data_IF_746071160293
#
_entry.id   IF_746071160293
#
_cell.length_a   1.000
_cell.length_b   1.000
_cell.length_c   1.000
_cell.angle_alpha   90.00
_cell.angle_beta   90.00
_cell.angle_gamma   90.00
#
_symmetry.space_group_name_H-M   'P 1'
#
loop_
_entity.id
_entity.type
_entity.pdbx_description
1 polymer ?
#
# COMPACT_ATOMS: atom_id res chain seq x y z
N UNK A 1 -6.23 27.30 17.27
CA UNK A 1 -5.64 25.89 17.62
C UNK A 1 -5.75 25.18 16.42
N UNK A 2 -4.29 24.53 15.70
CA UNK A 2 -3.98 24.21 14.61
C UNK A 2 -4.74 22.75 14.74
N UNK A 3 -5.86 22.41 14.06
CA UNK A 3 -6.63 21.15 14.57
C UNK A 3 -5.35 19.84 13.71
N UNK A 4 -4.51 19.93 12.50
CA UNK A 4 -3.65 19.20 11.77
C UNK A 4 -2.51 19.08 12.53
N UNK A 5 -1.86 19.71 13.70
CA UNK A 5 -0.62 18.97 14.45
C UNK A 5 -1.74 17.72 15.36
N UNK A 6 -2.64 17.97 15.65
CA UNK A 6 -3.22 16.96 16.64
C UNK A 6 -3.68 15.88 15.72
N UNK A 7 -3.77 15.44 14.75
CA UNK A 7 -3.88 14.63 13.64
C UNK A 7 -2.71 13.47 13.15
N UNK A 8 -1.51 14.26 13.08
CA UNK A 8 -0.54 13.52 13.03
C UNK A 8 0.40 12.68 13.96
N UNK A 9 0.36 13.25 15.22
CA UNK A 9 0.88 12.49 16.06
C UNK A 9 -0.05 11.10 16.53
N UNK A 10 -1.63 11.37 16.64
CA UNK A 10 -1.94 10.01 16.76
C UNK A 10 -2.07 9.06 15.81
N UNK A 11 -1.47 8.90 14.46
CA UNK A 11 -1.49 8.17 13.83
C UNK A 11 0.06 7.29 13.74
N UNK A 12 1.32 8.26 14.03
CA UNK A 12 2.53 7.74 14.73
C UNK A 12 2.61 7.11 16.02
N UNK A 13 1.30 7.26 16.98
CA UNK A 13 2.01 6.58 18.13
C UNK A 13 1.05 5.53 17.87
N UNK A 14 -0.28 5.08 17.25
CA UNK A 14 -1.16 4.02 17.02
C UNK A 14 -0.53 3.17 16.15
N UNK A 15 0.83 3.63 15.20
CA UNK A 15 1.92 2.34 14.47
C UNK A 15 2.31 2.17 15.38
N UNK A 16 3.10 2.90 16.43
CA UNK A 16 4.00 2.79 17.13
C UNK A 16 3.55 1.08 18.02
N UNK A 17 2.24 1.24 18.50
CA UNK A 17 0.93 0.50 19.47
C UNK A 17 1.29 -0.60 18.52
N UNK A 18 1.25 -0.60 17.47
CA UNK A 18 0.64 -2.38 16.42
C UNK A 18 1.89 -2.19 15.91
N UNK A 19 3.35 -1.57 16.07
CA UNK A 19 4.49 -2.44 16.14
C UNK A 19 4.86 -3.39 17.00
N UNK A 20 4.22 -2.46 18.33
CA UNK A 20 4.81 -3.62 19.65
C UNK A 20 4.23 -4.93 19.64
N UNK A 21 2.83 -4.50 18.56
CA UNK A 21 1.73 -5.62 19.20
C UNK A 21 1.79 -6.74 17.95
N UNK A 22 3.31 -6.49 17.15
CA UNK A 22 3.30 -8.10 15.97
C UNK A 22 4.34 -8.53 17.03
N UNK A 23 3.89 -9.75 17.12
CA UNK A 23 4.67 -11.23 17.75
C UNK A 23 5.66 -11.52 16.99
N UNK A 24 6.63 -12.21 17.48
CA UNK A 24 7.98 -13.02 16.70
C UNK A 24 7.50 -14.11 15.68
N UNK A 25 6.16 -14.80 16.18
CA UNK A 25 5.45 -15.69 15.16
C UNK A 25 4.47 -15.03 14.24
N UNK A 26 4.26 -14.52 14.44
CA UNK A 26 3.51 -13.51 13.06
C UNK A 26 4.27 -12.87 12.36
N UNK A 27 5.34 -12.46 12.82
CA UNK A 27 6.18 -11.76 11.95
C UNK A 27 7.37 -12.83 11.03
N UNK A 28 7.50 -13.65 11.34
CA UNK A 28 8.13 -15.15 11.08
C UNK A 28 7.40 -15.97 9.73
N UNK A 29 6.37 -15.39 10.18
CA UNK A 29 5.02 -15.86 9.39
C UNK A 29 4.98 -14.93 8.13
N UNK A 30 5.31 -13.73 8.75
CA UNK A 30 5.00 -13.03 7.21
C UNK A 30 6.34 -13.32 6.47
N UNK A 31 7.37 -13.31 6.98
CA UNK A 31 8.86 -13.53 6.43
C UNK A 31 8.47 -15.35 5.56
N UNK A 32 8.57 -16.35 6.34
CA UNK A 32 8.18 -17.87 6.07
C UNK A 32 6.94 -17.64 5.18
N UNK A 33 6.27 -17.96 5.79
CA UNK A 33 5.04 -17.88 4.50
C UNK A 33 4.50 -17.36 4.00
N UNK A 34 4.47 -15.95 4.03
CA UNK A 34 3.53 -14.89 3.03
C UNK A 34 4.79 -13.62 2.36
N UNK A 35 6.49 -14.90 2.10
CA UNK A 35 7.45 -14.64 1.50
C UNK A 35 7.47 -12.76 1.57
N UNK A 36 7.28 -11.91 2.60
CA UNK A 36 7.68 -10.96 2.48
C UNK A 36 9.31 -10.49 3.11
N UNK A 37 10.00 -9.31 2.37
CA UNK A 37 11.45 -9.59 2.77
C UNK A 37 11.48 -9.40 4.39
N UNK A 38 12.55 -9.82 4.90
CA UNK A 38 12.49 -9.51 6.12
C UNK A 38 12.62 -8.45 6.76
N UNK A 39 13.33 -7.60 5.99
CA UNK A 39 13.94 -6.08 6.20
C UNK A 39 12.67 -5.03 5.90
N UNK A 40 11.75 -5.70 5.40
CA UNK A 40 9.89 -4.78 5.34
C UNK A 40 9.30 -5.39 6.58
N UNK A 41 9.47 -6.52 7.56
CA UNK A 41 9.33 -6.81 8.80
C UNK A 41 9.55 -6.04 9.64
N UNK A 42 11.11 -5.79 9.68
CA UNK A 42 12.06 -5.60 10.43
C UNK A 42 11.99 -3.66 10.61
N UNK A 43 10.67 -3.20 11.01
CA UNK A 43 11.00 -1.38 11.53
C UNK A 43 9.69 -1.27 10.31
N UNK A 44 8.98 -1.88 9.52
CA UNK A 44 7.84 -1.39 8.70
C UNK A 44 6.88 -1.92 9.06
N UNK A 45 6.70 -2.95 9.89
CA UNK A 45 4.94 -3.42 10.40
C UNK A 45 4.73 -3.89 11.60
N UNK A 46 2.86 -3.62 11.61
CA UNK A 46 2.59 -3.98 12.94
C UNK A 46 1.88 -4.72 12.80
N UNK A 47 0.75 -5.03 13.66
CA UNK A 47 -0.37 -5.94 13.86
C UNK A 47 -1.16 -5.36 14.76
N UNK A 48 -2.74 -5.11 14.15
CA UNK A 48 -3.71 -4.87 15.17
C UNK A 48 -4.89 -5.20 15.38
N UNK A 49 -5.56 -5.34 16.42
CA UNK A 49 -6.97 -6.19 16.09
C UNK A 49 -8.01 -4.77 16.02
N UNK A 50 -9.06 -5.13 14.65
CA UNK A 50 -9.91 -4.31 14.36
C UNK A 50 -11.18 -4.32 14.01
N UNK A 51 -11.97 -3.15 13.85
CA UNK A 51 -13.06 -3.29 13.67
C UNK A 51 -13.16 -2.80 12.54
N UNK A 52 -14.08 -3.05 10.92
CA UNK A 52 -14.14 -2.53 9.99
C UNK A 52 -15.49 -2.47 9.36
N UNK A 53 -15.54 -1.48 7.99
CA UNK A 53 -16.20 -0.63 7.65
C UNK A 53 -15.83 -1.35 6.36
N UNK A 54 -16.90 -0.64 5.19
CA UNK A 54 -16.46 -0.91 3.36
C UNK A 54 -14.76 -0.61 3.75
N UNK A 55 -15.00 0.75 3.98
CA UNK A 55 -13.23 0.82 3.71
C UNK A 55 -12.30 1.14 4.29
N UNK A 56 -12.50 1.64 5.55
CA UNK A 56 -12.08 2.12 7.38
C UNK A 56 -11.87 1.18 8.04
N UNK A 57 -11.13 1.11 9.02
CA UNK A 57 -10.81 0.11 10.07
C UNK A 57 -10.80 0.86 11.50
N UNK A 58 -11.03 0.66 12.61
CA UNK A 58 -10.80 0.86 13.77
C UNK A 58 -10.14 -0.36 14.35
N UNK A 59 -9.27 0.16 15.55
CA UNK A 59 -8.75 -0.59 16.72
C UNK A 59 -10.03 -0.90 17.48
N UNK A 60 -9.90 -2.53 17.83
CA UNK A 60 -10.94 -2.68 18.63
C UNK A 60 -10.79 -3.91 19.39
N UNK A 61 -10.15 -3.83 20.41
CA UNK A 61 -9.91 -4.94 21.16
C UNK A 61 -10.29 -6.18 21.57
N UNK A 62 -9.95 -7.23 20.57
CA UNK A 62 -10.53 -8.97 20.50
C UNK A 62 -11.10 -8.73 19.11
N UNK A 63 -11.83 -7.71 18.38
CA UNK A 63 -11.75 -7.54 17.37
C UNK A 63 -10.66 -8.47 16.01
N UNK A 64 -10.96 -8.51 14.61
CA UNK A 64 -10.32 -9.32 13.58
C UNK A 64 -8.72 -8.90 13.52
N UNK A 65 -7.99 -9.85 13.80
CA UNK A 65 -6.65 -9.06 13.75
C UNK A 65 -5.98 -8.76 12.59
N UNK A 66 -5.43 -8.27 11.68
CA UNK A 66 -4.53 -7.70 10.46
C UNK A 66 -3.39 -7.15 10.78
N UNK A 67 -2.87 -6.79 9.91
CA UNK A 67 -1.29 -6.75 9.37
C UNK A 67 -1.60 -4.92 9.30
N UNK A 68 -0.37 -4.15 9.53
CA UNK A 68 -0.70 -3.14 9.76
C UNK A 68 0.55 -2.68 8.91
N UNK A 69 0.59 -1.99 8.00
CA UNK A 69 1.26 -1.02 7.37
C UNK A 69 1.29 0.51 7.33
N UNK A 70 2.62 1.27 7.19
CA UNK A 70 2.20 2.39 7.21
C UNK A 70 2.04 3.04 6.19
N UNK A 71 1.42 4.25 5.46
CA UNK A 71 1.36 4.54 4.25
C UNK A 71 2.44 5.89 4.89
N UNK A 72 3.53 6.01 3.75
CA UNK A 72 4.19 6.96 3.70
C UNK A 72 4.37 7.82 2.28
N UNK A 73 4.21 9.22 2.56
CA UNK A 73 4.72 9.84 1.27
C UNK A 73 5.15 11.43 1.68
N UNK A 74 6.22 11.57 1.09
CA UNK A 74 7.52 12.71 1.59
C UNK A 74 7.70 12.36 2.20
N UNK A 75 8.49 11.34 3.19
CA UNK A 75 8.77 10.92 4.48
C UNK A 75 7.78 11.11 5.72
N UNK A 76 6.63 11.69 5.05
CA UNK A 76 5.51 11.38 6.05
C UNK A 76 4.52 10.62 6.28
N UNK A 77 4.28 10.35 7.36
CA UNK A 77 3.52 9.12 7.68
C UNK A 77 1.85 9.95 7.45
N UNK A 78 1.11 9.42 6.61
CA UNK A 78 -0.08 10.11 6.24
C UNK A 78 -1.77 9.53 6.44
N UNK A 79 -1.17 7.56 6.12
CA UNK A 79 -2.54 6.78 6.80
C UNK A 79 -1.99 5.75 7.53
N UNK A 80 -2.32 4.72 7.37
CA UNK A 80 -2.64 3.33 7.72
C UNK A 80 -3.62 2.87 7.17
N UNK A 81 -2.77 1.61 6.37
CA UNK A 81 -3.28 0.30 5.61
C UNK A 81 -3.34 -0.61 6.98
N UNK A 82 -4.43 -1.51 6.97
CA UNK A 82 -4.60 -2.64 7.76
C UNK A 82 -5.11 -3.73 6.26
N UNK A 83 -4.80 -5.15 6.42
CA UNK A 83 -4.95 -5.95 5.23
C UNK A 83 -4.61 -7.60 6.12
N UNK A 84 -5.31 -8.49 5.75
CA UNK A 84 -4.86 -9.78 5.80
C UNK A 84 -4.19 -10.41 5.02
N UNK A 85 -3.16 -11.09 5.27
CA UNK A 85 -1.99 -11.49 4.24
C UNK A 85 -2.85 -12.94 3.96
N UNK A 86 -3.56 -13.46 4.64
CA UNK A 86 -4.48 -14.67 4.20
C UNK A 86 -5.74 -14.11 3.34
N UNK A 87 -5.81 -13.27 2.97
CA UNK A 87 -7.36 -12.63 2.24
C UNK A 87 -6.57 -11.07 1.51
N UNK A 88 -5.42 -11.07 0.92
CA UNK A 88 -4.98 -9.99 0.43
C UNK A 88 -5.74 -8.38 -0.38
N UNK A 89 -6.70 -9.13 -0.94
CA UNK A 89 -7.44 -8.41 -1.95
C UNK A 89 -8.24 -7.82 -1.34
N UNK A 90 -8.47 -7.44 0.08
CA UNK A 90 -9.25 -6.83 0.62
C UNK A 90 -8.52 -6.19 1.95
N UNK A 91 -8.18 -4.65 1.94
CA UNK A 91 -7.43 -3.83 2.99
C UNK A 91 -8.66 -3.01 3.22
N UNK A 92 -7.94 -1.86 4.42
CA UNK A 92 -8.87 -0.55 5.23
C UNK A 92 -8.04 0.25 5.36
N UNK A 93 -8.41 1.08 4.96
CA UNK A 93 -7.37 2.48 5.73
C UNK A 93 -7.95 3.00 7.03
N UNK A 94 -7.10 3.78 7.28
CA UNK A 94 -7.02 4.38 8.98
C UNK A 94 -7.96 5.67 9.30
N UNK A 95 -7.79 7.04 7.98
CA UNK A 95 -8.31 7.95 8.48
C UNK A 95 -8.96 8.11 6.67
N UNK A 96 -8.12 7.44 5.34
CA UNK A 96 -8.73 8.09 4.22
C UNK A 96 -8.13 8.89 3.81
N UNK A 97 -6.45 9.30 4.08
CA UNK A 97 -5.96 10.23 3.54
C UNK A 97 -4.94 9.74 2.42
N UNK A 98 -5.21 8.55 2.65
CA UNK A 98 -3.60 8.13 1.66
C UNK A 98 -4.47 7.72 -0.07
N UNK A 99 -3.59 7.82 -1.05
CA UNK A 99 -4.49 7.30 -1.91
C UNK A 99 -3.38 5.97 -2.28
N UNK A 100 -2.02 5.66 -2.19
CA UNK A 100 -1.21 4.95 -3.12
C UNK A 100 -0.30 4.80 -1.59
N UNK A 101 0.00 3.47 -1.70
CA UNK A 101 1.63 2.92 -1.59
C UNK A 101 2.83 2.80 -1.99
N UNK A 102 4.30 3.84 -1.37
CA UNK A 102 5.43 3.66 -2.86
C UNK A 102 5.26 5.15 -3.45
N UNK A 103 4.54 6.10 -2.45
CA UNK A 103 3.81 7.78 -3.23
C UNK A 103 5.23 8.33 -3.56
N UNK A 104 6.73 7.87 -2.93
CA UNK A 104 7.75 8.44 -2.93
C UNK A 104 8.81 8.01 -4.19
N UNK A 105 8.28 6.30 -4.63
CA UNK A 105 8.84 6.07 -6.06
C UNK A 105 8.22 6.17 -7.30
N UNK A 106 6.89 6.83 -7.10
CA UNK A 106 5.98 7.10 -7.98
C UNK A 106 6.28 8.54 -8.57
N UNK A 107 6.69 9.12 -7.27
CA UNK A 107 7.02 11.04 -7.77
C UNK A 107 8.46 10.92 -8.62
N UNK A 108 9.58 9.76 -8.19
CA UNK A 108 10.51 9.64 -8.29
C UNK A 108 10.59 9.09 -10.02
N UNK A 109 9.87 8.45 -10.08
CA UNK A 109 9.47 7.70 -11.77
C UNK A 109 8.78 8.56 -12.97
N UNK A 110 8.17 9.37 -11.92
CA UNK A 110 7.63 10.74 -12.90
C UNK A 110 8.64 11.82 -13.24
N UNK A 111 9.52 11.84 -12.13
CA UNK A 111 10.69 12.89 -12.91
C UNK A 111 11.57 12.11 -13.80
N UNK A 112 12.07 11.10 -13.32
CA UNK A 112 12.84 10.23 -14.25
C UNK A 112 12.44 10.26 -15.39
N UNK A 113 10.93 9.56 -15.50
CA UNK A 113 10.58 9.02 -16.91
C UNK A 113 11.07 7.68 -16.92
N UNK A 114 10.93 6.90 -15.48
CA UNK A 114 10.90 5.46 -15.09
C UNK A 114 9.68 4.84 -15.15
N UNK A 115 9.62 3.60 -15.90
CA UNK A 115 8.10 2.87 -15.45
C UNK A 115 8.34 2.42 -14.11
N UNK A 116 6.70 2.40 -14.44
CA UNK A 116 6.51 2.05 -12.63
C UNK A 116 5.29 0.88 -12.53
N UNK A 117 5.21 -0.02 -11.94
CA UNK A 117 4.46 -1.70 -11.69
C UNK A 117 3.88 -1.28 -10.43
N UNK A 118 2.41 -1.20 -11.24
CA UNK A 118 1.13 -1.05 -9.99
C UNK A 118 1.03 -2.49 -9.59
N UNK A 119 1.00 -2.97 -8.51
CA UNK A 119 0.80 -3.95 -7.51
C UNK A 119 -0.78 -3.73 -7.35
N UNK A 120 -1.68 -4.78 -7.10
CA UNK A 120 -2.96 -5.13 -7.15
C UNK A 120 -3.48 -5.06 -5.62
N UNK A 121 -2.52 -5.28 -4.66
CA UNK A 121 -3.02 -5.73 -3.11
C UNK A 121 -1.68 -4.95 -2.30
N UNK A 122 -1.88 -4.46 -1.32
CA UNK A 122 -0.64 -4.17 0.03
C UNK A 122 0.24 -5.11 -0.21
N UNK A 123 -0.51 -6.93 -0.13
CA UNK A 123 0.58 -7.73 0.07
C UNK A 123 2.03 -7.77 -1.14
N UNK A 124 0.92 -7.87 -2.04
CA UNK A 124 1.38 -8.17 -3.66
C UNK A 124 3.11 -6.92 -3.22
N UNK A 125 2.86 -5.23 -2.96
CA UNK A 125 3.31 -4.73 -2.71
C UNK A 125 4.37 -4.78 -2.02
N UNK A 126 4.24 -5.59 -0.64
CA UNK A 126 5.40 -5.95 0.59
C UNK A 126 6.12 -6.83 -0.13
N UNK A 127 5.63 -7.66 -1.23
CA UNK A 127 6.65 -8.88 -1.08
C UNK A 127 7.82 -8.56 -2.54
N UNK A 128 7.69 -7.19 -3.55
CA UNK A 128 7.95 -7.15 -4.63
C UNK A 128 9.35 -6.34 -4.20
N UNK A 129 9.68 -5.49 -3.01
CA UNK A 129 10.81 -4.84 -2.69
C UNK A 129 11.29 -4.06 -3.38
N UNK A 130 10.90 -3.36 -4.38
CA UNK A 130 11.57 -2.73 -5.55
C UNK A 130 10.78 -0.74 -5.39
N UNK A 131 11.86 -0.14 -4.97
CA UNK A 131 11.63 1.42 -4.85
C UNK A 131 10.24 1.84 -5.20
N UNK A 132 10.07 1.80 -6.93
CA UNK A 132 9.25 2.09 -7.79
C UNK A 132 7.93 1.59 -8.14
N UNK A 133 7.41 0.27 -7.36
CA UNK A 133 6.80 -0.23 -7.09
C UNK A 133 5.23 0.09 -6.05
N UNK A 134 4.33 0.32 -6.49
CA UNK A 134 3.45 1.29 -5.90
C UNK A 134 2.19 0.28 -6.03
N UNK A 135 1.49 0.16 -5.03
CA UNK A 135 -0.19 -0.50 -4.69
C UNK A 135 -1.07 1.36 -4.60
N UNK A 136 -2.30 1.16 -5.66
CA UNK A 136 -3.13 1.69 -5.42
C UNK A 136 -4.25 1.52 -4.35
N UNK A 137 -4.52 2.12 -3.02
CA UNK A 137 -4.95 2.07 -2.11
C UNK A 137 -6.97 2.91 -2.04
N UNK A 138 -7.04 3.30 -2.77
CA UNK A 138 -8.45 4.26 -2.74
C UNK A 138 -8.87 3.64 -4.03
N UNK A 139 -10.21 2.69 -4.03
CA UNK A 139 -11.09 2.54 -5.51
C UNK A 139 -11.09 3.82 -6.20
N UNK A 140 -11.57 5.02 -5.69
CA UNK A 140 -11.52 6.18 -6.24
C UNK A 140 -10.74 6.86 -6.27
N UNK A 141 -9.14 6.30 -6.05
CA UNK A 141 -8.04 7.11 -6.27
C UNK A 141 -7.93 8.57 -7.43
N UNK A 142 -7.39 9.43 -7.33
CA UNK A 142 -7.04 10.06 -8.37
C UNK A 142 -6.50 9.82 -8.76
N UNK A 143 -6.62 8.99 -10.10
CA UNK A 143 -5.26 8.27 -11.35
C UNK A 143 -5.01 9.33 -11.77
N UNK A 144 -5.43 10.69 -12.27
CA UNK A 144 -4.77 11.64 -13.07
C UNK A 144 -3.63 12.38 -12.08
N UNK A 145 -4.03 12.63 -11.16
CA UNK A 145 -3.09 13.07 -9.77
C UNK A 145 -2.18 11.88 -9.22
N UNK A 146 -1.88 10.72 -9.54
CA UNK A 146 -1.25 9.91 -9.49
C UNK A 146 -0.11 9.36 -10.01
N UNK A 147 -0.76 9.04 -11.82
CA UNK A 147 -0.16 8.57 -12.52
C UNK A 147 0.37 9.59 -13.83
N UNK A 148 -0.52 10.99 -13.36
CA UNK A 148 -0.04 11.68 -14.65
C UNK A 148 1.39 12.06 -14.38
N UNK A 149 1.76 12.28 -15.81
CA UNK A 149 4.02 12.14 -16.19
C UNK A 149 4.29 10.63 -16.35
N UNK A 150 3.70 9.60 -15.56
CA UNK A 150 4.44 8.16 -16.00
C UNK A 150 3.88 8.16 -17.13
N UNK A 151 5.39 7.47 -17.78
CA UNK A 151 4.73 7.18 -19.24
C UNK A 151 4.62 5.88 -19.59
N UNK A 152 5.17 5.13 -18.56
CA UNK A 152 4.97 3.26 -18.98
C UNK A 152 5.39 2.77 -17.35
N UNK A 153 3.53 2.15 -17.59
CA UNK A 153 2.93 1.51 -16.24
C UNK A 153 3.25 -0.04 -16.53
N UNK A 154 3.61 -1.22 -15.68
CA UNK A 154 2.93 -1.99 -15.86
C UNK A 154 2.53 -2.71 -14.86
N UNK A 155 1.39 -3.95 -14.63
CA UNK A 155 0.47 -4.37 -13.78
C UNK A 155 1.19 -5.87 -13.01
N UNK A 156 1.05 -5.76 -11.79
CA UNK A 156 1.66 -7.47 -11.44
C UNK A 156 1.00 -8.30 -12.06
N UNK A 157 -0.56 -8.33 -12.34
CA UNK A 157 -1.86 -9.16 -12.60
C UNK A 157 -2.41 -8.80 -13.70
N UNK A 158 -3.50 -9.69 -14.50
CA UNK A 158 -3.88 -9.75 -15.57
C UNK A 158 -5.12 -9.13 -15.18
N UNK A 159 -6.19 -8.76 -13.89
CA UNK A 159 -6.83 -8.15 -13.00
C UNK A 159 -6.51 -6.75 -12.87
N UNK A 160 -5.28 -6.52 -12.52
CA UNK A 160 -4.72 -5.46 -11.73
C UNK A 160 -4.74 -4.46 -13.16
N UNK A 161 -4.37 -5.03 -14.63
CA UNK A 161 -4.02 -4.25 -15.83
C UNK A 161 -5.51 -4.30 -16.12
N UNK A 162 -6.47 -4.55 -15.86
CA UNK A 162 -7.92 -4.46 -16.68
C UNK A 162 -8.36 -3.34 -15.64
N UNK A 163 -8.07 -3.43 -14.71
CA UNK A 163 -8.36 -2.65 -13.66
C UNK A 163 -8.08 -1.29 -13.53
N UNK A 164 -7.04 -0.92 -13.88
CA UNK A 164 -6.08 0.19 -14.35
C UNK A 164 -6.79 0.79 -15.67
N UNK A 165 -6.71 -0.07 -16.87
CA UNK A 165 -7.28 0.09 -18.48
C UNK A 165 -8.56 0.64 -18.16
N UNK A 166 -9.65 0.17 -17.70
CA UNK A 166 -10.88 0.32 -16.89
C UNK A 166 -10.83 1.76 -17.01
N UNK A 167 -10.21 2.16 -15.73
CA UNK A 167 -10.27 3.59 -14.96
C UNK A 167 -9.50 4.34 -15.84
N UNK A 168 -8.65 3.99 -16.35
CA UNK A 168 -7.47 4.99 -17.23
C UNK A 168 -7.67 5.75 -18.39
N UNK A 169 -8.76 4.50 -19.22
CA UNK A 169 -9.34 4.74 -20.59
C UNK A 169 -10.17 5.97 -20.82
N UNK A 170 -10.75 6.20 -19.97
CA UNK A 170 -11.95 7.81 -19.91
C UNK A 170 -10.91 8.62 -19.69
N UNK A 171 -9.46 8.89 -19.22
CA UNK A 171 -8.80 9.98 -18.49
C UNK A 171 -7.49 10.38 -19.67
N UNK A 172 -6.96 9.57 -19.66
CA UNK A 172 -5.67 9.80 -20.64
C UNK A 172 -5.04 8.91 -21.96
N UNK A 173 -5.50 8.95 -23.23
CA UNK A 173 -5.15 8.05 -24.22
C UNK A 173 -3.47 7.48 -24.27
N UNK A 174 -2.38 8.18 -23.57
CA UNK A 174 -0.96 7.92 -23.87
C UNK A 174 -0.05 7.09 -23.16
N UNK A 175 -0.62 6.85 -21.89
CA UNK A 175 0.12 5.77 -21.20
C UNK A 175 -0.33 3.71 -21.72
N UNK A 176 1.11 3.47 -21.75
CA UNK A 176 1.12 2.15 -22.05
C UNK A 176 0.98 1.76 -20.66
N UNK A 177 -0.11 0.62 -20.72
CA UNK A 177 -0.38 -0.51 -19.78
C UNK A 177 -0.21 -2.21 -20.01
N UNK A 178 0.90 -2.20 -19.38
CA UNK A 178 1.21 -3.89 -19.88
C UNK A 178 1.30 -4.60 -18.53
N UNK A 179 0.84 -5.85 -18.84
CA UNK A 179 1.14 -6.51 -17.65
C UNK A 179 2.57 -7.28 -17.69
N UNK A 180 2.62 -7.79 -16.51
CA UNK A 180 4.31 -7.94 -16.06
C UNK A 180 4.71 -9.42 -16.41
N UNK A 181 4.86 -9.85 -17.29
CA UNK A 181 5.01 -11.36 -17.65
C UNK A 181 6.08 -11.84 -17.14
N UNK A 182 7.03 -11.12 -16.08
CA UNK A 182 8.09 -11.75 -15.79
C UNK A 182 9.27 -10.82 -15.11
N UNK A 183 9.41 -10.73 -14.22
CA UNK A 183 10.53 -10.91 -13.17
C UNK A 183 10.07 -11.89 -12.66
N UNK A 184 10.18 -13.36 -12.92
CA UNK A 184 10.35 -14.55 -11.59
C UNK A 184 10.87 -13.25 -10.16
N UNK A 185 10.22 -13.64 -9.48
CA UNK A 185 11.08 -13.62 -8.16
C UNK A 185 12.07 -14.86 -7.96
N UNK A 186 12.99 -14.52 -8.20
CA UNK A 186 14.72 -14.81 -7.64
C UNK A 186 14.95 -15.12 -6.65
#
# INVERSE_FOLDING_TARGET
MNKQATFVNDLFEEFCVAREDLSEVEGAALVGRYGIPAARVDGALGAASIATTEAFWTPEPGGRRAVVCPVIEAGALVDLVAFRPSAPAKWWLRTGAAEVLGGDGLWHARIYGEPVRVMGNPLAWLRADHPLDVCLLASDANLIGLLGGVVQATADTPATARWLTQRWQAAMPRLNIAVDTGRAAA
#
